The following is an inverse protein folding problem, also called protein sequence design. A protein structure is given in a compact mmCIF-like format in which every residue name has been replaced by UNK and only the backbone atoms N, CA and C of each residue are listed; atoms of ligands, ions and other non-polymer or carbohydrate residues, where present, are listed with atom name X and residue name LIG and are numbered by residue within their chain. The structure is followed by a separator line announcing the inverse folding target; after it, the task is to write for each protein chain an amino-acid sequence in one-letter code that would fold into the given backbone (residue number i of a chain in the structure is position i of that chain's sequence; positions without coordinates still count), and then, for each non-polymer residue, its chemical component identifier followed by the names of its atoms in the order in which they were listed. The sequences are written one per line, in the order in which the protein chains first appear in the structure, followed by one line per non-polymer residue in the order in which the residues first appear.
data_IF_820607816514
#
_entry.id   IF_820607816514
#
_cell.length_a   1.000
_cell.length_b   1.000
_cell.length_c   1.000
_cell.angle_alpha   90.00
_cell.angle_beta   90.00
_cell.angle_gamma   90.00
#
_symmetry.space_group_name_H-M   'P 1'
#
loop_
_entity.id
_entity.type
_entity.pdbx_description
1 polymer ?
#
# COMPACT_ATOMS: atom_id res chain seq x y z
N UNK A 1 -7.77 57.44 -5.31
CA UNK A 1 -8.78 55.99 -5.69
C UNK A 1 -8.55 55.41 -7.09
N UNK A 2 -7.76 54.80 -6.92
CA UNK A 2 -7.79 53.39 -7.51
C UNK A 2 -8.98 53.18 -9.30
N UNK A 3 -8.41 53.29 -9.93
CA UNK A 3 -7.63 51.72 -10.67
C UNK A 3 -6.92 51.83 -12.03
N UNK A 4 -5.77 50.80 -11.80
CA UNK A 4 -5.88 50.25 -13.48
C UNK A 4 -6.67 48.91 -13.64
N UNK A 5 -6.45 48.82 -14.88
CA UNK A 5 -6.19 47.68 -15.29
C UNK A 5 -5.40 47.08 -16.58
N UNK A 6 -4.46 46.28 -16.39
CA UNK A 6 -4.66 45.37 -17.43
C UNK A 6 -3.56 45.33 -18.35
N UNK A 7 -2.25 45.36 -18.92
CA UNK A 7 -1.52 44.80 -19.78
C UNK A 7 -1.05 43.30 -19.38
N UNK A 8 -1.23 42.23 -19.87
CA UNK A 8 0.05 41.26 -20.37
C UNK A 8 0.74 41.39 -21.15
N UNK A 9 2.15 41.44 -20.80
CA UNK A 9 2.59 41.04 -22.35
C UNK A 9 3.70 39.70 -21.95
N UNK A 10 3.55 39.50 -23.44
CA UNK A 10 4.68 38.39 -23.26
C UNK A 10 3.76 36.79 -23.56
N UNK A 11 3.55 36.60 -24.75
CA UNK A 11 3.79 34.87 -25.06
C UNK A 11 4.33 34.03 -24.36
N UNK A 12 4.16 32.74 -23.41
CA UNK A 12 4.77 32.10 -23.18
C UNK A 12 5.21 31.39 -24.37
N UNK A 13 6.38 30.82 -24.57
CA UNK A 13 6.33 29.54 -25.41
C UNK A 13 5.78 28.22 -24.68
N UNK A 14 4.73 27.54 -25.43
CA UNK A 14 4.22 26.61 -25.38
C UNK A 14 5.36 25.19 -25.44
N UNK A 15 6.64 24.97 -24.85
CA UNK A 15 7.54 24.27 -24.88
C UNK A 15 7.98 23.73 -23.41
N UNK A 16 7.73 22.68 -22.86
CA UNK A 16 7.80 21.87 -21.93
C UNK A 16 6.89 21.37 -21.07
N UNK A 17 6.16 19.96 -22.13
CA UNK A 17 5.54 19.40 -21.30
C UNK A 17 6.89 18.26 -20.24
N UNK A 18 6.78 17.90 -19.45
CA UNK A 18 7.93 17.06 -18.51
C UNK A 18 6.95 15.90 -19.02
N UNK A 19 7.67 15.52 -20.25
CA UNK A 19 7.38 13.77 -20.53
C UNK A 19 8.09 12.91 -19.36
N UNK A 20 7.23 12.43 -18.47
CA UNK A 20 7.86 11.38 -18.06
C UNK A 20 8.15 10.48 -18.55
N UNK A 21 8.46 10.55 -19.60
CA UNK A 21 9.02 9.16 -20.24
C UNK A 21 10.39 8.51 -20.21
N UNK A 22 10.01 7.53 -19.21
CA UNK A 22 11.26 7.31 -18.43
C UNK A 22 10.77 6.05 -17.52
N UNK A 23 9.31 5.88 -17.45
CA UNK A 23 8.82 4.65 -16.74
C UNK A 23 8.82 3.19 -17.96
N UNK A 24 9.53 2.77 -17.79
CA UNK A 24 9.99 1.16 -19.19
C UNK A 24 8.83 0.50 -18.40
N UNK A 25 7.83 -0.17 -19.38
CA UNK A 25 6.19 -0.57 -19.12
C UNK A 25 7.05 -1.83 -18.17
N UNK A 26 7.17 -1.38 -16.83
CA UNK A 26 7.20 -2.80 -15.79
C UNK A 26 5.72 -3.61 -16.53
N UNK A 27 5.65 -4.92 -16.87
CA UNK A 27 4.76 -5.77 -17.37
C UNK A 27 3.46 -5.26 -16.34
N UNK A 28 2.66 -4.69 -16.86
CA UNK A 28 1.41 -4.06 -15.83
C UNK A 28 0.76 -4.74 -14.86
N UNK A 29 1.37 -4.85 -13.90
CA UNK A 29 1.12 -5.77 -12.47
C UNK A 29 -0.64 -5.61 -12.67
N UNK A 30 -1.41 -7.30 -12.24
CA UNK A 30 -2.58 -7.05 -12.60
C UNK A 30 -3.04 -6.34 -10.84
N UNK A 31 -3.93 -5.81 -11.65
CA UNK A 31 -4.69 -4.95 -10.56
C UNK A 31 -5.18 -5.84 -9.02
N UNK A 32 -4.75 -5.61 -7.82
CA UNK A 32 -5.18 -6.62 -6.88
C UNK A 32 -7.03 -6.21 -6.68
N UNK A 33 -7.69 -7.27 -6.45
CA UNK A 33 -8.88 -7.50 -6.53
C UNK A 33 -9.22 -7.93 -5.26
N UNK A 34 -10.19 -7.94 -4.21
CA UNK A 34 -10.94 -8.46 -3.12
C UNK A 34 -11.38 -10.07 -3.63
N UNK A 35 -10.69 -10.68 -2.48
CA UNK A 35 -11.24 -12.19 -2.55
C UNK A 35 -12.13 -12.29 -1.19
N UNK A 36 -13.11 -12.59 -1.43
CA UNK A 36 -14.41 -12.46 0.12
C UNK A 36 -15.38 -14.12 0.06
N UNK A 37 -14.87 -14.75 1.28
CA UNK A 37 -16.13 -15.96 1.55
C UNK A 37 -16.07 -15.70 3.38
N UNK A 38 -17.36 -16.21 3.02
CA UNK A 38 -18.05 -16.57 4.54
C UNK A 38 -16.87 -17.57 4.89
N UNK A 39 -16.42 -17.23 6.44
CA UNK A 39 -15.94 -18.52 7.16
C UNK A 39 -16.32 -17.83 8.68
N UNK A 40 -16.22 -19.52 9.55
CA UNK A 40 -16.61 -19.19 11.07
C UNK A 40 -15.52 -18.26 11.21
N UNK A 41 -15.83 -17.94 12.57
CA UNK A 41 -15.07 -16.94 13.46
C UNK A 41 -14.14 -16.89 13.71
N UNK A 42 -13.95 -18.00 13.98
CA UNK A 42 -12.44 -18.54 14.35
C UNK A 42 -11.55 -18.81 13.29
N UNK A 43 -12.00 -18.99 11.85
CA UNK A 43 -10.58 -19.36 11.28
C UNK A 43 -10.39 -18.03 10.58
N UNK A 44 -11.23 -17.01 10.97
CA UNK A 44 -10.75 -15.27 10.40
C UNK A 44 -9.93 -14.74 11.59
N UNK A 45 -10.40 -15.23 12.87
CA UNK A 45 -9.43 -15.06 14.21
C UNK A 45 -8.09 -15.85 14.18
N UNK A 46 -8.14 -17.02 13.57
CA UNK A 46 -6.32 -17.94 13.42
C UNK A 46 -5.85 -17.07 12.50
N UNK A 47 -6.02 -16.63 11.10
CA UNK A 47 -5.88 -16.48 10.00
C UNK A 47 -4.98 -14.76 10.87
N UNK A 48 -5.47 -13.97 11.26
CA UNK A 48 -5.15 -12.92 11.64
C UNK A 48 -4.38 -13.08 12.64
N UNK A 49 -3.96 -13.55 14.11
CA UNK A 49 -3.04 -14.43 14.98
C UNK A 49 -1.70 -14.67 14.17
N UNK A 50 -2.19 -15.56 13.07
CA UNK A 50 -0.91 -16.05 12.57
C UNK A 50 -0.19 -14.69 11.77
N UNK A 51 -1.16 -13.69 11.23
CA UNK A 51 -0.31 -12.51 10.77
C UNK A 51 0.77 -11.47 11.31
N UNK A 52 0.33 -11.45 13.00
CA UNK A 52 0.15 -11.12 14.26
C UNK A 52 1.96 -11.72 14.83
N UNK A 53 1.59 -12.79 14.67
CA UNK A 53 2.90 -13.66 15.31
C UNK A 53 4.21 -13.82 13.94
N UNK A 54 3.68 -13.91 12.87
CA UNK A 54 4.56 -13.91 11.88
C UNK A 54 5.11 -12.19 11.47
N UNK A 55 4.83 -10.83 12.43
CA UNK A 55 4.95 -9.67 11.62
C UNK A 55 4.46 -9.13 9.90
N UNK A 56 3.66 -9.94 9.37
CA UNK A 56 3.32 -10.03 8.24
C UNK A 56 1.98 -9.28 7.99
N UNK A 57 1.00 -9.62 6.64
CA UNK A 57 -0.06 -9.51 6.78
C UNK A 57 -0.87 -10.59 6.39
N UNK A 58 -2.80 -9.98 6.40
CA UNK A 58 -3.34 -11.31 6.22
C UNK A 58 -3.29 -11.57 4.90
N UNK A 59 -3.08 -10.77 3.74
CA UNK A 59 -2.47 -10.70 2.88
C UNK A 59 -1.79 -11.81 1.84
N UNK A 60 -0.30 -11.44 3.14
CA UNK A 60 1.01 -12.03 2.75
C UNK A 60 0.69 -13.96 3.32
N UNK A 61 -0.61 -13.76 4.20
CA UNK A 61 -0.72 -15.55 4.59
C UNK A 61 -1.68 -16.42 3.90
N UNK A 62 -2.16 -15.69 3.50
CA UNK A 62 -3.30 -16.18 2.45
C UNK A 62 -2.26 -16.56 0.99
N UNK A 63 -1.81 -15.61 0.99
CA UNK A 63 -1.39 -15.97 -1.16
C UNK A 63 -0.60 -16.91 -0.61
N UNK A 64 0.48 -16.68 0.83
CA UNK A 64 1.25 -18.03 0.90
C UNK A 64 0.77 -19.44 0.63
N UNK A 65 -0.55 -19.37 1.73
CA UNK A 65 -1.44 -20.76 2.00
C UNK A 65 -1.91 -20.98 0.39
N UNK A 66 -2.40 -19.76 -0.64
CA UNK A 66 -2.99 -20.69 -2.03
C UNK A 66 -1.91 -21.14 -2.54
N UNK A 67 -0.62 -19.96 -2.50
CA UNK A 67 0.73 -21.40 -3.57
C UNK A 67 0.70 -22.48 -3.09
N UNK A 68 0.55 -22.56 -1.72
CA UNK A 68 1.30 -24.09 -1.14
C UNK A 68 0.12 -25.09 -1.43
N UNK A 69 -1.10 -24.27 -1.61
CA UNK A 69 -2.21 -25.57 -1.35
C UNK A 69 -2.23 -25.82 -3.90
N UNK A 70 -1.08 -25.11 -4.08
CA UNK A 70 -1.40 -25.63 -5.82
C UNK A 70 -2.81 -24.87 -6.36
N UNK A 71 -3.31 -23.63 -5.62
CA UNK A 71 -4.55 -23.25 -6.55
C UNK A 71 -4.17 -21.49 -7.24
N UNK A 72 -2.66 -21.57 -7.04
CA UNK A 72 -2.53 -20.13 -7.48
C UNK A 72 -1.53 -19.88 -7.72
N UNK A 73 -0.29 -19.85 -8.52
CA UNK A 73 0.53 -19.02 -8.71
C UNK A 73 1.14 -17.78 -8.68
N UNK A 74 1.59 -17.65 -7.38
CA UNK A 74 2.14 -16.63 -7.08
C UNK A 74 3.89 -16.27 -6.82
N UNK A 75 4.04 -14.94 -7.57
CA UNK A 75 5.90 -15.02 -7.20
C UNK A 75 6.25 -14.01 -6.14
N UNK A 76 7.40 -14.82 -5.24
CA UNK A 76 7.87 -14.56 -3.96
C UNK A 76 7.57 -12.52 -3.98
N UNK A 77 7.84 -11.95 -4.54
CA UNK A 77 7.38 -10.38 -5.41
C UNK A 77 6.28 -10.09 -4.58
N UNK A 78 5.62 -10.64 -5.30
CA UNK A 78 3.86 -10.86 -4.77
C UNK A 78 3.56 -10.74 -3.06
N UNK A 79 4.40 -11.82 -2.81
CA UNK A 79 4.00 -12.12 -1.25
C UNK A 79 5.16 -11.16 -0.53
N UNK A 80 5.78 -10.79 -0.65
CA UNK A 80 6.67 -9.54 -0.40
C UNK A 80 6.07 -8.36 -0.36
N UNK A 81 5.14 -8.09 0.35
CA UNK A 81 4.21 -6.84 0.42
C UNK A 81 5.26 -5.27 0.78
N UNK A 82 5.41 -5.01 -0.47
CA UNK A 82 6.00 -3.28 -0.34
C UNK A 82 5.31 -2.33 0.06
N UNK A 83 3.56 -2.80 0.81
CA UNK A 83 2.81 -1.65 1.27
C UNK A 83 2.77 -1.63 2.89
N UNK A 84 3.61 -3.07 3.37
CA UNK A 84 4.26 -2.72 5.25
C UNK A 84 5.10 -1.27 4.95
N UNK A 85 6.03 -0.71 3.85
CA UNK A 85 6.18 0.57 4.07
C UNK A 85 5.19 1.35 4.46
N UNK A 86 4.06 1.75 3.79
CA UNK A 86 3.00 2.53 3.23
C UNK A 86 1.91 2.75 4.64
N UNK A 87 1.12 1.21 5.16
CA UNK A 87 0.30 0.81 5.35
C UNK A 87 0.38 0.81 7.66
N UNK A 88 1.86 0.90 7.63
CA UNK A 88 2.23 1.12 8.83
C UNK A 88 2.20 2.44 8.99
N UNK A 89 2.53 3.70 8.51
CA UNK A 89 2.47 4.78 7.98
C UNK A 89 1.54 5.07 8.79
N UNK A 90 -0.20 4.83 8.27
CA UNK A 90 -1.51 4.85 7.99
C UNK A 90 -1.98 4.49 9.28
N UNK A 91 -1.59 3.17 9.76
CA UNK A 91 -2.45 2.53 11.12
C UNK A 91 -2.15 3.22 12.34
N UNK A 92 -1.32 4.23 12.28
CA UNK A 92 -1.37 4.54 13.67
C UNK A 92 -0.67 3.10 14.81
N UNK A 93 -0.64 1.64 14.26
CA UNK A 93 -0.66 0.90 15.24
C UNK A 93 0.93 0.64 15.95
N UNK A 94 1.81 1.67 15.46
CA UNK A 94 2.87 1.16 15.92
C UNK A 94 3.14 2.47 17.33
N UNK A 95 2.29 3.39 17.54
CA UNK A 95 1.85 4.15 18.35
C UNK A 95 1.55 3.18 20.26
N UNK A 96 1.23 2.21 20.43
CA UNK A 96 0.53 1.46 20.99
C UNK A 96 1.97 0.87 22.08
N UNK A 97 3.08 1.16 22.04
CA UNK A 97 4.18 0.15 22.39
C UNK A 97 5.66 1.36 23.24
N UNK A 98 4.89 2.49 23.48
CA UNK A 98 5.72 3.80 24.34
C UNK A 98 4.56 4.20 25.28
N UNK A 99 4.68 3.73 26.32
CA UNK A 99 3.86 4.04 27.41
C UNK A 99 5.61 3.76 28.05
N UNK A 100 6.52 5.51 28.30
CA UNK A 100 6.91 5.75 29.63
C UNK A 100 6.53 5.60 30.55
N UNK A 101 7.19 4.48 31.49
CA UNK A 101 7.16 4.11 33.12
C UNK A 101 7.59 5.26 33.93
N UNK A 102 6.42 6.17 33.78
CA UNK A 102 6.12 7.55 34.93
C UNK A 102 6.18 6.89 36.50
N UNK A 103 6.91 6.57 37.03
CA UNK A 103 7.13 6.69 38.84
C UNK A 103 8.37 6.69 39.51
N UNK A 104 8.83 8.11 39.26
CA UNK A 104 8.49 8.94 40.78
C UNK A 104 9.62 8.81 41.58
#
# INVERSE_FOLDING_TARGET
MRDHPFRPAHAIPHDVIPSNADQAPSAAREPDVQLAAMVPQSVKRAVRRRAEEEGTTVRSVLLRALKHAGIAEVEESEIADRRIAAGAERSGVWKATRIPTRAR
#
